data_IF_551859867033
#
_entry.id   IF_551859867033
#
_cell.length_a   1.000
_cell.length_b   1.000
_cell.length_c   1.000
_cell.angle_alpha   90.00
_cell.angle_beta   90.00
_cell.angle_gamma   90.00
#
_symmetry.space_group_name_H-M   'P 1'
#
loop_
_entity.id
_entity.type
_entity.pdbx_description
1 polymer ?
#
# COMPACT_ATOMS: atom_id res chain seq x y z
N UNK A 1 62.58 -21.53 -0.42
CA UNK A 1 61.69 -21.04 -1.27
C UNK A 1 60.68 -22.42 -1.96
N UNK A 2 59.66 -22.49 -0.42
CA UNK A 2 58.39 -23.02 -1.16
C UNK A 2 57.03 -23.60 -0.23
N UNK A 3 57.51 -23.17 1.07
CA UNK A 3 56.29 -23.45 2.06
C UNK A 3 55.71 -21.86 2.93
N UNK A 4 56.48 -21.14 2.71
CA UNK A 4 55.92 -19.52 3.07
C UNK A 4 54.79 -18.77 2.97
N UNK A 5 54.67 -18.82 0.96
CA UNK A 5 54.15 -18.11 0.75
C UNK A 5 52.26 -18.76 0.28
N UNK A 6 52.07 -19.99 1.10
CA UNK A 6 50.90 -20.82 0.61
C UNK A 6 49.96 -20.15 2.08
N UNK A 7 50.74 -19.53 3.31
CA UNK A 7 49.25 -19.05 4.76
C UNK A 7 49.32 -17.73 4.05
N UNK A 8 50.13 -16.84 3.24
CA UNK A 8 49.46 -15.18 3.23
C UNK A 8 48.32 -15.01 2.29
N UNK A 9 47.90 -16.16 1.16
CA UNK A 9 47.16 -15.49 0.45
C UNK A 9 45.54 -16.28 1.16
N UNK A 10 45.31 -16.42 2.02
CA UNK A 10 43.67 -16.60 2.61
C UNK A 10 43.46 -16.15 3.74
N UNK A 11 44.41 -14.74 4.41
CA UNK A 11 44.01 -13.81 5.33
C UNK A 11 43.06 -12.57 4.71
N UNK A 12 43.68 -12.05 3.16
CA UNK A 12 43.20 -11.17 2.43
C UNK A 12 41.91 -10.93 2.33
N UNK A 13 41.27 -11.99 2.28
CA UNK A 13 40.31 -12.29 1.61
C UNK A 13 38.61 -12.14 2.59
N UNK A 14 39.25 -11.39 3.77
CA UNK A 14 38.03 -11.19 5.04
C UNK A 14 37.79 -10.24 5.38
N UNK A 15 38.92 -8.75 5.52
CA UNK A 15 38.52 -7.42 5.62
C UNK A 15 38.41 -6.51 4.63
N UNK A 16 37.73 -6.85 3.90
CA UNK A 16 37.34 -6.01 2.67
C UNK A 16 36.41 -4.64 3.25
N UNK A 17 36.36 -4.45 4.69
CA UNK A 17 35.26 -3.00 5.03
C UNK A 17 36.36 -1.60 4.66
N UNK A 18 36.23 -1.24 3.22
CA UNK A 18 36.34 -0.13 3.36
C UNK A 18 35.69 0.79 4.13
N UNK A 19 36.40 1.39 5.05
CA UNK A 19 35.98 2.71 5.52
C UNK A 19 35.60 4.13 5.13
N UNK A 20 34.09 4.66 4.56
CA UNK A 20 33.25 5.06 3.36
C UNK A 20 33.60 6.87 4.17
N UNK A 21 34.80 7.20 3.68
CA UNK A 21 35.43 8.27 4.18
C UNK A 21 34.43 9.72 3.76
N UNK A 22 33.95 10.24 4.81
CA UNK A 22 32.51 11.02 4.57
C UNK A 22 32.92 12.36 4.52
N UNK A 23 33.32 12.81 3.14
CA UNK A 23 33.83 14.03 3.11
C UNK A 23 32.80 14.50 2.90
N UNK A 24 32.35 15.88 4.14
CA UNK A 24 31.86 16.80 3.81
C UNK A 24 31.43 17.89 2.93
N UNK A 25 30.72 17.36 1.96
CA UNK A 25 30.88 18.27 0.68
C UNK A 25 29.36 19.40 0.69
N UNK A 26 29.50 20.57 0.22
CA UNK A 26 28.35 21.47 -0.02
C UNK A 26 27.12 21.15 -1.12
N UNK A 27 26.97 20.24 -0.86
CA UNK A 27 25.96 19.43 -2.26
C UNK A 27 24.44 20.13 -1.81
N UNK A 28 24.48 20.62 -0.50
CA UNK A 28 22.63 20.56 0.12
C UNK A 28 22.03 21.69 -0.81
N UNK A 29 22.71 22.31 -1.38
CA UNK A 29 21.96 23.91 -2.20
C UNK A 29 21.28 23.42 -3.80
N UNK A 30 22.32 22.37 -4.09
CA UNK A 30 21.86 22.20 -5.06
C UNK A 30 20.57 20.92 -5.29
N UNK A 31 20.34 20.05 -4.03
CA UNK A 31 19.16 19.27 -3.72
C UNK A 31 17.55 19.98 -3.52
N UNK A 32 17.88 21.10 -3.08
CA UNK A 32 16.69 21.80 -2.59
C UNK A 32 15.97 22.18 -3.95
N UNK A 33 16.85 22.66 -4.87
CA UNK A 33 16.39 23.02 -6.10
C UNK A 33 15.65 21.55 -6.97
N UNK A 34 16.47 20.51 -6.83
CA UNK A 34 16.53 19.19 -7.36
C UNK A 34 14.91 18.68 -6.82
N UNK A 35 15.00 18.90 -5.42
CA UNK A 35 13.64 18.40 -4.76
C UNK A 35 12.64 19.26 -5.31
N UNK A 36 12.51 20.26 -5.64
CA UNK A 36 11.44 20.98 -5.90
C UNK A 36 10.43 20.42 -7.33
N UNK A 37 12.18 20.07 -8.14
CA UNK A 37 11.27 19.49 -9.70
C UNK A 37 10.74 17.89 -9.72
N UNK A 38 10.77 16.83 -8.06
CA UNK A 38 10.28 16.08 -7.99
C UNK A 38 8.84 16.22 -7.36
N UNK A 39 8.56 17.15 -7.17
CA UNK A 39 7.11 17.58 -6.71
C UNK A 39 5.95 16.42 -7.37
N UNK A 40 5.21 15.32 -6.56
CA UNK A 40 4.48 14.38 -6.90
C UNK A 40 3.14 15.62 -7.06
N UNK A 41 3.18 15.61 -8.27
CA UNK A 41 1.29 16.45 -8.57
C UNK A 41 0.40 15.40 -8.49
N UNK A 42 -0.10 15.61 -7.25
CA UNK A 42 -1.27 14.23 -6.58
C UNK A 42 -2.48 14.63 -8.22
N UNK A 43 -2.69 15.79 -8.79
CA UNK A 43 -3.76 16.07 -9.77
C UNK A 43 -3.35 15.13 -11.15
N UNK A 44 -1.97 15.24 -11.42
CA UNK A 44 -1.62 14.64 -12.51
C UNK A 44 -1.65 13.21 -12.48
N UNK A 45 -1.23 12.72 -11.38
CA UNK A 45 -1.69 11.28 -10.62
C UNK A 45 -2.58 9.90 -10.98
N UNK A 46 -3.68 11.32 -10.31
CA UNK A 46 -5.04 11.06 -10.43
C UNK A 46 -6.00 11.06 -11.92
N UNK A 47 -5.23 11.79 -12.46
CA UNK A 47 -5.64 12.28 -13.77
C UNK A 47 -5.18 10.84 -14.69
N UNK A 48 -4.18 10.78 -14.39
CA UNK A 48 -3.39 9.37 -15.32
C UNK A 48 -3.86 8.16 -14.78
N UNK A 49 -4.37 8.03 -13.68
CA UNK A 49 -4.92 6.55 -13.19
C UNK A 49 -6.58 6.82 -14.18
N UNK A 50 -7.12 7.91 -13.81
CA UNK A 50 -8.45 8.08 -14.27
C UNK A 50 -8.28 7.80 -15.67
N UNK A 51 -8.04 7.80 -16.44
CA UNK A 51 -7.28 7.74 -17.87
C UNK A 51 -7.40 5.88 -17.92
N UNK A 52 -6.09 5.60 -17.14
CA UNK A 52 -5.77 4.22 -17.34
C UNK A 52 -7.55 3.36 -16.92
N UNK A 53 -7.86 3.80 -15.00
CA UNK A 53 -8.87 3.09 -15.46
C UNK A 53 -9.96 2.72 -16.16
N UNK A 54 -10.49 3.55 -17.19
CA UNK A 54 -11.06 3.69 -18.21
C UNK A 54 -11.02 2.48 -19.52
N UNK A 55 -9.52 1.87 -19.54
CA UNK A 55 -8.95 1.18 -20.51
C UNK A 55 -9.17 -0.37 -19.72
N UNK A 56 -9.19 -0.28 -18.84
CA UNK A 56 -9.04 -1.27 -17.62
C UNK A 56 -10.00 -2.61 -18.41
N UNK A 57 -9.97 -4.06 -18.69
CA UNK A 57 -10.49 -4.64 -19.16
C UNK A 57 -10.87 -5.80 -18.48
N UNK A 58 -11.85 -5.79 -17.40
CA UNK A 58 -12.36 -6.39 -16.33
C UNK A 58 -11.96 -8.48 -17.10
N UNK A 59 -12.18 -8.25 -18.36
CA UNK A 59 -12.20 -9.59 -19.39
C UNK A 59 -10.84 -9.91 -18.98
N UNK A 60 -9.64 -9.52 -18.92
CA UNK A 60 -8.64 -9.67 -18.40
C UNK A 60 -7.78 -10.67 -17.07
N UNK A 61 -8.89 -10.54 -16.32
CA UNK A 61 -8.86 -11.07 -14.77
C UNK A 61 -8.76 -13.00 -15.53
N UNK A 62 -9.00 -13.31 -16.52
CA UNK A 62 -9.25 -14.79 -17.00
C UNK A 62 -7.92 -15.32 -17.19
N UNK A 63 -6.88 -14.23 -17.57
CA UNK A 63 -5.89 -14.41 -17.97
C UNK A 63 -4.46 -14.77 -16.76
N UNK A 64 -5.00 -14.33 -15.63
CA UNK A 64 -4.15 -14.52 -14.21
C UNK A 64 -3.75 -15.40 -14.51
N UNK A 65 -2.58 -15.85 -13.56
CA UNK A 65 -1.98 -16.98 -13.19
C UNK A 65 -3.17 -17.91 -12.37
N UNK A 66 -3.82 -19.20 -12.08
CA UNK A 66 -4.46 -19.46 -11.12
C UNK A 66 -4.06 -19.57 -9.99
N UNK A 67 -2.72 -19.48 -9.33
CA UNK A 67 -2.67 -19.51 -7.81
C UNK A 67 -2.67 -17.96 -7.72
N UNK A 68 -2.21 -17.05 -8.44
CA UNK A 68 -2.23 -15.93 -8.06
C UNK A 68 -4.17 -15.28 -8.05
N UNK A 69 -4.83 -15.61 -8.64
CA UNK A 69 -6.16 -15.75 -8.50
C UNK A 69 -6.64 -16.32 -7.32
N UNK A 70 -6.51 -17.29 -7.04
CA UNK A 70 -7.50 -17.82 -5.93
C UNK A 70 -6.91 -17.40 -4.49
N UNK A 71 -5.20 -16.84 -4.58
CA UNK A 71 -4.77 -16.93 -3.33
C UNK A 71 -5.45 -14.77 -3.18
N UNK A 72 -5.57 -14.70 -4.16
CA UNK A 72 -6.18 -13.02 -3.96
C UNK A 72 -7.31 -13.35 -3.32
N UNK A 73 -8.35 -13.88 -4.18
CA UNK A 73 -9.83 -14.15 -4.03
C UNK A 73 -9.89 -14.43 -2.63
N UNK A 74 -8.75 -15.78 -2.24
CA UNK A 74 -8.85 -16.27 -0.39
C UNK A 74 -8.40 -14.95 0.28
N UNK A 75 -7.59 -14.40 -0.36
CA UNK A 75 -7.61 -12.95 1.06
C UNK A 75 -8.53 -11.90 0.83
N UNK A 76 -9.66 -12.38 0.71
CA UNK A 76 -10.81 -11.11 0.87
C UNK A 76 -11.54 -11.97 2.11
N UNK A 77 -11.36 -12.77 2.16
CA UNK A 77 -11.81 -14.10 3.45
C UNK A 77 -12.01 -12.86 4.72
N UNK A 78 -10.92 -12.45 5.23
CA UNK A 78 -11.02 -11.39 6.66
C UNK A 78 -11.85 -10.03 6.22
N UNK A 79 -12.26 -9.98 5.05
CA UNK A 79 -13.38 -8.64 4.58
C UNK A 79 -14.57 -9.69 4.69
N UNK A 80 -14.95 -10.31 4.04
CA UNK A 80 -16.46 -10.75 4.23
C UNK A 80 -16.53 -11.66 5.38
N UNK A 81 -15.83 -12.38 6.37
CA UNK A 81 -16.68 -13.16 6.96
C UNK A 81 -16.94 -12.38 8.13
N UNK A 82 -16.42 -11.04 8.94
CA UNK A 82 -16.41 -10.43 9.49
C UNK A 82 -17.91 -9.69 9.57
N UNK A 83 -18.35 -9.28 8.29
CA UNK A 83 -19.76 -8.48 7.95
C UNK A 83 -20.28 -9.41 8.11
N UNK A 84 -20.56 -10.82 7.10
CA UNK A 84 -21.34 -11.85 6.70
C UNK A 84 -21.56 -12.27 8.60
N UNK A 85 -20.93 -11.99 9.64
CA UNK A 85 -21.26 -12.98 10.88
C UNK A 85 -21.82 -11.72 11.53
N UNK A 86 -21.64 -10.42 11.69
CA UNK A 86 -22.00 -9.28 12.42
C UNK A 86 -23.98 -8.84 11.78
N UNK A 87 -24.20 -9.39 10.31
CA UNK A 87 -25.22 -8.92 9.88
C UNK A 87 -26.02 -9.86 10.79
N UNK A 88 -26.11 -10.79 11.17
CA UNK A 88 -26.87 -11.79 12.28
C UNK A 88 -26.79 -11.56 13.70
N UNK A 89 -25.60 -10.83 14.47
CA UNK A 89 -25.19 -10.74 15.70
C UNK A 89 -24.90 -9.63 15.98
N UNK A 90 -25.14 -8.82 14.96
CA UNK A 90 -24.94 -7.37 15.23
C UNK A 90 -23.37 -6.96 15.52
N UNK A 91 -22.68 -5.81 15.33
CA UNK A 91 -21.59 -5.34 15.47
C UNK A 91 -20.81 -5.35 16.74
N UNK A 92 -19.68 -7.02 16.36
CA UNK A 92 -18.65 -6.82 17.06
C UNK A 92 -17.33 -6.44 17.31
N UNK A 93 -16.86 -5.57 18.44
CA UNK A 93 -16.03 -4.95 18.42
C UNK A 93 -14.83 -5.64 17.66
N UNK A 94 -14.13 -6.92 18.68
CA UNK A 94 -13.35 -7.72 17.73
C UNK A 94 -13.30 -7.63 16.73
N UNK A 95 -14.47 -8.13 15.63
CA UNK A 95 -14.93 -8.46 14.32
C UNK A 95 -14.29 -7.46 13.38
N UNK A 96 -14.64 -5.69 13.50
CA UNK A 96 -14.53 -4.78 13.26
C UNK A 96 -12.37 -4.17 13.56
N UNK A 97 -11.91 -4.55 14.80
CA UNK A 97 -10.69 -4.77 15.08
C UNK A 97 -10.02 -5.85 13.95
N UNK A 98 -10.47 -7.14 13.88
CA UNK A 98 -9.76 -7.85 12.75
C UNK A 98 -9.94 -7.46 11.37
N UNK A 99 -10.84 -6.85 10.98
CA UNK A 99 -11.12 -6.35 9.62
C UNK A 99 -10.16 -5.37 9.43
N UNK A 100 -9.82 -4.08 10.29
CA UNK A 100 -9.07 -3.52 10.43
C UNK A 100 -7.55 -3.46 10.13
N UNK A 101 -7.26 -4.03 11.13
CA UNK A 101 -6.07 -4.72 11.33
C UNK A 101 -5.35 -5.24 9.89
N UNK A 102 -6.68 -6.54 9.32
CA UNK A 102 -6.02 -6.88 8.14
C UNK A 102 -5.94 -6.13 6.86
N UNK A 103 -6.89 -5.45 6.88
CA UNK A 103 -6.69 -3.76 5.90
C UNK A 103 -5.58 -3.08 6.25
N UNK A 104 -4.72 -2.95 7.44
CA UNK A 104 -3.58 -2.39 7.39
C UNK A 104 -2.93 -3.16 6.84
N UNK A 105 -2.91 -4.50 7.03
CA UNK A 105 -1.47 -5.63 6.49
C UNK A 105 -1.72 -5.48 5.03
N UNK A 106 -2.69 -5.41 4.48
CA UNK A 106 -3.03 -5.87 3.08
C UNK A 106 -2.46 -4.03 2.71
N UNK A 107 -2.79 -3.20 3.20
CA UNK A 107 -2.54 -1.72 2.43
C UNK A 107 -0.95 -1.99 3.04
N UNK A 108 -0.44 -2.12 3.75
CA UNK A 108 1.16 -2.53 3.57
C UNK A 108 1.87 -3.30 2.65
N UNK A 109 1.22 -4.57 2.66
CA UNK A 109 1.45 -5.80 1.54
C UNK A 109 1.44 -5.02 -0.19
N UNK A 110 0.89 -3.74 -0.29
CA UNK A 110 0.45 -3.28 -1.62
C UNK A 110 1.40 -2.30 -2.01
N UNK A 111 2.18 -1.75 -0.62
CA UNK A 111 3.43 -0.53 -0.96
C UNK A 111 4.37 -1.70 -1.07
N UNK A 112 4.79 -2.88 -0.42
CA UNK A 112 5.94 -3.91 -0.52
C UNK A 112 5.55 -4.67 -2.03
N UNK A 113 4.31 -5.02 -2.64
CA UNK A 113 4.23 -5.34 -4.21
C UNK A 113 4.77 -4.34 -5.03
N UNK A 114 4.75 -3.32 -4.67
CA UNK A 114 4.68 -1.71 -6.24
C UNK A 114 6.30 -1.71 -5.99
N UNK A 115 7.08 -1.71 -4.29
CA UNK A 115 8.23 -2.09 -4.56
C UNK A 115 9.40 -2.91 -4.97
N UNK A 116 8.62 -4.31 -5.21
CA UNK A 116 8.94 -5.42 -5.45
C UNK A 116 8.89 -5.46 -7.23
N UNK A 117 7.86 -5.14 -7.81
CA UNK A 117 7.62 -4.85 -8.90
C UNK A 117 9.05 -3.76 -9.97
N UNK A 118 9.12 -2.99 -9.09
CA UNK A 118 10.79 -2.08 -9.51
C UNK A 118 12.05 -3.04 -9.64
N UNK A 119 11.93 -4.08 -8.51
CA UNK A 119 13.39 -4.81 -8.59
C UNK A 119 13.36 -5.61 -9.91
N UNK A 120 12.50 -5.71 -10.62
CA UNK A 120 12.30 -6.54 -11.84
C UNK A 120 12.60 -5.11 -13.64
N UNK A 121 13.03 -4.51 -12.84
CA UNK A 121 12.53 -3.04 -14.26
C UNK A 121 13.69 -2.12 -13.88
N UNK A 122 14.09 -1.43 -14.64
CA UNK A 122 15.05 -0.58 -14.78
C UNK A 122 16.00 0.32 -13.59
N UNK A 123 16.97 1.02 -13.55
CA UNK A 123 17.86 1.50 -12.25
C UNK A 123 17.19 2.89 -12.50
N UNK A 124 16.45 2.94 -13.75
CA UNK A 124 15.57 4.49 -13.87
C UNK A 124 14.49 4.12 -12.85
N UNK A 125 13.53 3.07 -12.81
CA UNK A 125 12.74 3.17 -11.90
C UNK A 125 12.41 3.11 -10.89
N UNK A 126 13.55 2.86 -10.22
CA UNK A 126 13.87 2.86 -8.70
C UNK A 126 13.88 4.49 -8.16
N UNK A 127 13.48 5.63 -8.81
CA UNK A 127 13.82 6.66 -8.32
C UNK A 127 13.11 7.22 -7.38
N UNK A 128 13.72 8.22 -6.42
CA UNK A 128 13.58 8.45 -4.94
C UNK A 128 11.58 8.53 -5.32
N UNK A 129 10.90 9.55 -6.36
CA UNK A 129 9.72 9.41 -6.34
C UNK A 129 8.64 8.34 -6.13
N UNK A 130 8.95 7.21 -6.72
CA UNK A 130 8.75 6.29 -7.17
C UNK A 130 8.50 5.09 -5.49
N UNK A 131 10.14 5.18 -4.95
CA UNK A 131 10.13 3.98 -3.81
C UNK A 131 9.27 4.98 -2.66
N UNK A 132 9.01 6.28 -2.95
CA UNK A 132 8.28 6.97 -2.17
C UNK A 132 6.97 6.90 -1.97
N UNK A 133 6.35 6.72 -3.50
CA UNK A 133 4.70 5.90 -4.07
C UNK A 133 4.80 4.90 -3.33
N UNK A 134 6.04 3.77 -2.75
CA UNK A 134 5.42 2.76 -2.55
C UNK A 134 5.73 2.68 -0.75
N UNK A 135 6.30 3.60 -0.18
CA UNK A 135 6.19 3.36 1.09
C UNK A 135 5.09 4.34 1.56
N UNK A 136 4.51 5.03 0.98
CA UNK A 136 3.43 5.70 1.65
C UNK A 136 2.36 4.46 2.00
N UNK A 137 1.81 3.51 1.05
CA UNK A 137 0.84 2.58 1.94
C UNK A 137 0.97 2.01 3.07
N UNK A 138 2.35 2.11 3.34
CA UNK A 138 2.89 1.12 4.76
C UNK A 138 2.55 2.47 6.21
N UNK A 139 2.81 3.79 5.65
CA UNK A 139 2.67 4.49 6.68
C UNK A 139 1.35 4.40 6.76
N UNK A 140 0.72 5.13 5.86
CA UNK A 140 -0.43 5.29 5.58
C UNK A 140 -1.54 3.91 6.15
N UNK A 141 -1.09 2.76 6.65
CA UNK A 141 -1.88 1.84 7.26
C UNK A 141 -1.25 2.27 8.90
N UNK A 142 -0.24 2.12 9.11
CA UNK A 142 0.13 2.54 10.67
C UNK A 142 -0.64 3.56 11.34
N UNK A 143 -0.76 4.78 10.13
CA UNK A 143 -1.23 6.19 10.75
C UNK A 143 -2.81 5.47 10.93
N UNK A 144 -3.58 5.08 9.95
CA UNK A 144 -4.93 4.83 10.36
C UNK A 144 -5.55 4.10 11.40
N UNK A 145 -4.37 2.90 11.98
CA UNK A 145 -4.15 2.21 12.97
C UNK A 145 -4.56 2.95 14.20
N UNK A 146 -3.87 4.15 14.31
CA UNK A 146 -3.61 4.57 15.37
C UNK A 146 -5.08 5.76 15.53
N UNK A 147 -5.63 5.44 14.73
CA UNK A 147 -6.94 6.20 14.50
C UNK A 147 -7.98 5.79 15.61
N UNK A 148 -9.06 6.46 15.96
CA UNK A 148 -10.35 5.96 17.03
C UNK A 148 -11.36 5.26 15.69
N UNK A 149 -11.52 3.89 15.85
CA UNK A 149 -12.31 2.77 15.07
C UNK A 149 -13.55 3.42 13.73
N UNK A 150 -14.29 4.55 14.03
CA UNK A 150 -14.93 5.36 13.25
C UNK A 150 -14.03 6.06 11.82
N UNK A 151 -12.63 6.63 12.29
CA UNK A 151 -11.90 7.33 11.07
C UNK A 151 -11.08 6.17 10.88
N UNK A 152 -10.37 5.06 11.48
CA UNK A 152 -9.70 4.05 10.74
C UNK A 152 -10.37 3.53 10.00
N UNK A 153 -11.61 3.27 9.63
CA UNK A 153 -12.15 2.34 8.44
C UNK A 153 -12.03 3.38 7.07
N UNK A 154 -12.07 4.86 7.42
CA UNK A 154 -12.01 5.32 6.25
C UNK A 154 -11.18 5.79 5.88
N UNK A 155 -10.19 6.19 7.02
CA UNK A 155 -8.67 6.16 6.58
C UNK A 155 -8.08 5.02 6.06
N UNK A 156 -8.72 4.08 6.29
CA UNK A 156 -7.77 2.46 5.19
C UNK A 156 -8.57 2.38 4.25
N UNK A 157 -9.90 2.44 3.88
CA UNK A 157 -10.75 2.78 3.47
C UNK A 157 -10.07 3.32 1.78
N UNK A 158 -9.86 4.91 2.21
CA UNK A 158 -9.26 6.11 1.27
C UNK A 158 -7.40 5.38 1.23
N UNK A 159 -7.18 4.82 1.83
CA UNK A 159 -6.05 4.22 1.73
C UNK A 159 -5.67 3.22 0.23
N UNK A 160 -6.63 2.17 0.73
CA UNK A 160 -6.85 1.71 -0.29
C UNK A 160 -6.95 1.76 -1.62
N UNK A 161 -7.77 2.78 -1.71
CA UNK A 161 -7.97 3.41 -3.07
C UNK A 161 -7.28 4.32 -3.78
N UNK A 162 -6.20 4.89 -2.85
CA UNK A 162 -4.76 5.52 -3.20
C UNK A 162 -3.63 4.96 -3.91
N UNK A 163 -3.47 3.45 -2.83
CA UNK A 163 -2.61 2.93 -3.51
C UNK A 163 -2.50 2.27 -5.03
N UNK A 164 -4.23 1.47 -5.42
CA UNK A 164 -5.06 1.78 -6.24
C UNK A 164 -4.76 2.49 -7.60
N UNK A 165 -4.79 3.69 -7.25
CA UNK A 165 -4.31 5.19 -7.78
C UNK A 165 -3.28 5.23 -8.28
N UNK A 166 -2.53 4.97 -7.11
CA UNK A 166 -0.75 5.06 -7.50
C UNK A 166 -0.15 3.62 -8.34
N UNK A 167 -0.77 2.64 -8.28
CA UNK A 167 -0.74 1.55 -9.10
C UNK A 167 -0.89 1.61 -10.74
N UNK A 168 -2.65 2.29 -11.07
CA UNK A 168 -2.41 3.01 -11.97
C UNK A 168 -2.33 3.71 -12.95
N UNK A 169 -2.12 4.76 -12.33
CA UNK A 169 -0.63 5.97 -12.48
C UNK A 169 0.52 5.68 -12.86
N UNK A 170 1.35 4.98 -12.00
CA UNK A 170 2.35 4.06 -12.76
C UNK A 170 2.46 2.78 -13.52
N UNK A 171 1.77 2.80 -14.25
CA UNK A 171 1.50 1.76 -14.36
C UNK A 171 2.65 0.83 -15.71
N UNK A 172 3.14 -0.01 -14.79
CA UNK A 172 4.29 -0.99 -15.88
C UNK A 172 3.86 -2.64 -16.06
N UNK A 173 2.33 -2.83 -14.96
CA UNK A 173 1.70 -4.03 -14.74
C UNK A 173 1.09 -4.32 -16.07
N UNK A 174 0.75 -6.11 -15.88
CA UNK A 174 0.18 -6.72 -16.57
C UNK A 174 -1.20 -6.21 -16.76
N UNK A 175 -1.96 -5.99 -18.05
CA UNK A 175 -3.44 -5.81 -17.64
C UNK A 175 -4.35 -6.70 -16.75
N UNK A 176 -3.78 -8.26 -16.36
CA UNK A 176 -4.65 -9.15 -15.83
C UNK A 176 -4.19 -8.91 -14.40
N UNK A 177 -3.19 -8.37 -13.83
CA UNK A 177 -3.18 -8.03 -12.54
C UNK A 177 -3.43 -6.36 -12.46
N UNK A 178 -3.64 -5.71 -13.18
CA UNK A 178 -4.35 -4.52 -13.12
C UNK A 178 -6.20 -4.86 -12.66
N UNK A 179 -6.48 -5.54 -13.84
CA UNK A 179 -7.55 -5.81 -13.21
C UNK A 179 -8.08 -6.84 -11.91
N UNK A 180 -6.87 -7.59 -11.42
CA UNK A 180 -7.20 -8.03 -10.24
C UNK A 180 -6.97 -7.38 -9.06
N UNK A 181 -6.25 -6.29 -9.24
CA UNK A 181 -6.21 -5.43 -8.24
C UNK A 181 -7.11 -4.52 -8.00
N UNK A 182 -7.86 -3.90 -9.50
CA UNK A 182 -8.99 -3.31 -9.08
C UNK A 182 -10.04 -3.98 -8.48
N UNK A 183 -10.16 -5.41 -8.65
CA UNK A 183 -11.17 -6.28 -8.36
C UNK A 183 -11.32 -6.58 -6.84
N UNK A 184 -10.33 -6.81 -6.29
CA UNK A 184 -9.76 -7.40 -4.95
C UNK A 184 -9.61 -5.68 -4.15
N UNK A 185 -9.31 -4.56 -4.97
CA UNK A 185 -9.77 -3.23 -4.04
C UNK A 185 -10.95 -3.18 -3.80
N UNK A 186 -11.91 -3.04 -4.74
CA UNK A 186 -13.15 -2.89 -4.98
C UNK A 186 -14.06 -3.31 -3.99
N UNK A 187 -14.23 -4.83 -3.97
CA UNK A 187 -14.46 -5.31 -3.12
C UNK A 187 -13.94 -5.39 -1.34
N UNK A 188 -12.56 -5.56 -1.37
CA UNK A 188 -12.12 -4.74 -0.17
C UNK A 188 -12.80 -3.42 0.41
N UNK A 189 -12.95 -2.32 -0.39
CA UNK A 189 -13.59 -1.54 0.22
C UNK A 189 -14.86 -1.31 0.38
N UNK A 190 -15.87 -2.17 -0.40
CA UNK A 190 -17.24 -2.12 -0.57
C UNK A 190 -17.47 -3.08 1.19
N UNK A 191 -16.85 -3.89 1.34
CA UNK A 191 -16.59 -4.62 3.00
C UNK A 191 -16.21 -4.07 4.25
N UNK A 192 -15.02 -2.89 4.03
CA UNK A 192 -14.66 -1.92 4.63
C UNK A 192 -16.42 -0.58 5.05
N UNK A 193 -16.86 -0.36 4.18
CA UNK A 193 -17.78 0.47 4.27
C UNK A 193 -19.08 -0.39 5.03
N UNK A 194 -19.44 -1.30 4.48
CA UNK A 194 -20.20 -2.29 4.98
C UNK A 194 -20.14 -2.22 6.41
N UNK A 195 -18.82 -2.93 7.34
CA UNK A 195 -18.35 -2.83 8.66
C UNK A 195 -18.49 -1.37 9.24
N UNK A 196 -18.34 -0.28 8.90
CA UNK A 196 -18.61 1.05 8.98
C UNK A 196 -20.03 1.08 9.09
N UNK A 197 -20.72 1.12 8.46
CA UNK A 197 -21.70 1.07 8.50
C UNK A 197 -22.60 0.43 9.73
N UNK A 198 -22.17 -0.71 10.11
CA UNK A 198 -22.34 -1.65 11.14
C UNK A 198 -21.88 -0.90 12.30
N UNK A 199 -20.88 -0.26 12.33
CA UNK A 199 -20.21 0.31 13.48
C UNK A 199 -21.13 1.58 13.76
N UNK A 200 -21.40 2.31 12.83
CA UNK A 200 -21.93 3.61 12.99
C UNK A 200 -23.34 3.02 13.48
N UNK A 201 -24.23 2.32 13.09
CA UNK A 201 -25.55 1.54 13.34
C UNK A 201 -25.71 1.24 14.75
N UNK A 202 -25.05 0.75 15.36
CA UNK A 202 -24.47 -0.06 16.90
C UNK A 202 -24.27 1.75 17.53
N UNK A 203 -23.59 2.77 17.53
CA UNK A 203 -23.10 3.93 17.68
C UNK A 203 -23.87 4.94 17.73
N UNK A 204 -25.04 4.53 17.27
CA UNK A 204 -25.48 5.64 16.75
C UNK A 204 -25.62 7.58 17.57
N UNK A 205 -25.72 7.38 18.54
CA UNK A 205 -25.11 8.13 19.94
C UNK A 205 -23.79 9.24 19.35
N UNK A 206 -23.05 8.41 18.52
CA UNK A 206 -22.06 9.65 17.89
C UNK A 206 -22.66 10.19 17.00
N UNK A 207 -23.37 9.82 15.95
CA UNK A 207 -23.43 10.38 14.88
C UNK A 207 -24.51 11.66 15.38
N UNK A 208 -25.23 11.47 16.40
CA UNK A 208 -26.49 12.44 16.81
C UNK A 208 -25.36 13.41 17.25
N UNK A 209 -24.48 13.50 18.11
CA UNK A 209 -23.69 14.33 18.60
C UNK A 209 -22.52 15.35 17.25
N UNK A 210 -22.05 14.10 16.69
CA UNK A 210 -21.35 14.98 15.50
C UNK A 210 -22.56 15.69 14.46
N UNK A 211 -23.34 15.39 14.28
CA UNK A 211 -24.52 16.73 13.46
C UNK A 211 -25.61 16.89 14.51
N UNK A 212 -25.67 16.97 15.79
CA UNK A 212 -26.82 18.12 16.52
C UNK A 212 -25.85 19.23 16.59
N UNK A 213 -24.17 19.12 16.92
CA UNK A 213 -23.82 20.67 16.84
C UNK A 213 -24.00 21.81 15.89
N UNK A 214 -24.69 21.32 14.91
CA UNK A 214 -24.77 22.02 13.91
C UNK A 214 -26.03 22.52 13.83
N UNK A 215 -27.12 22.46 14.83
CA UNK A 215 -28.48 23.05 14.92
C UNK A 215 -28.93 23.78 16.16
N UNK A 216 -27.72 24.54 16.73
CA UNK A 216 -27.79 25.15 17.68
C UNK A 216 -26.87 26.67 17.55
#
# INVERSE_FOLDING_TARGET
VSHQQRFKSRKDSLLGVKCVDFKKNTRFLHTAKSLKQNQVDILSLVQDARLNVGNVQMRDLKNAPLPVFWFGVAGLVPYVAPVFVQVFTGYMPVLGSAQLLYSGTILSFLGGSKFGSMLHCDKNDCSWKNIGLAMIPAVWAWSALLLPTGFAFLTVGTGLIASLVIDLATSKYPPWFVSLKCFLTFTAVLFVLLCLKQYLFNNRHYYEAAVGEKSN
#
